data_IF_477636130390
#
_entry.id   IF_477636130390
#
_cell.length_a   1.000
_cell.length_b   1.000
_cell.length_c   1.000
_cell.angle_alpha   90.00
_cell.angle_beta   90.00
_cell.angle_gamma   90.00
#
_symmetry.space_group_name_H-M   'P 1'
#
loop_
_entity.id
_entity.type
_entity.pdbx_description
1 polymer ?
#
# COMPACT_ATOMS: atom_id res chain seq x y z
N UNK A 1 5.41 -13.74 1.85
CA UNK A 1 4.37 -13.42 3.17
C UNK A 1 5.08 -13.62 3.93
N UNK A 2 4.32 -12.82 5.22
CA UNK A 2 4.97 -13.02 6.92
C UNK A 2 3.83 -13.37 7.53
N UNK A 3 4.45 -14.50 8.50
CA UNK A 3 3.72 -14.52 9.59
C UNK A 3 3.54 -13.81 10.49
N UNK A 4 3.06 -13.30 11.55
CA UNK A 4 2.83 -11.86 12.86
C UNK A 4 1.29 -12.37 13.06
N UNK A 5 1.63 -12.56 14.76
CA UNK A 5 0.52 -12.24 15.46
C UNK A 5 -0.98 -13.56 15.34
N UNK A 6 -0.92 -14.51 14.52
CA UNK A 6 -1.74 -15.24 14.14
C UNK A 6 -2.25 -15.04 12.78
N UNK A 7 -2.15 -13.83 11.78
CA UNK A 7 -1.88 -12.98 10.80
C UNK A 7 -1.09 -13.64 9.80
N UNK A 8 -2.03 -13.16 8.31
CA UNK A 8 -0.33 -13.52 7.35
C UNK A 8 -0.84 -12.16 6.67
N UNK A 9 0.51 -11.52 6.48
CA UNK A 9 0.33 -10.60 5.80
C UNK A 9 1.47 -10.36 4.39
N UNK A 10 1.12 -9.88 3.17
CA UNK A 10 1.79 -9.49 2.09
C UNK A 10 2.92 -8.27 2.39
N UNK A 11 3.52 -8.14 1.49
CA UNK A 11 4.52 -6.96 1.50
C UNK A 11 5.30 -6.46 0.02
N UNK A 12 4.51 -5.88 -0.17
CA UNK A 12 4.93 -5.04 -1.37
C UNK A 12 6.15 -3.93 -1.45
N UNK A 13 6.74 -4.37 -2.21
CA UNK A 13 8.08 -3.02 -1.75
C UNK A 13 7.84 -2.45 -3.67
N UNK A 14 7.86 -0.57 -3.65
CA UNK A 14 7.69 -0.38 -4.93
C UNK A 14 8.40 0.84 -4.71
N UNK A 15 9.07 1.31 -5.40
CA UNK A 15 10.08 2.83 -5.71
C UNK A 15 9.06 3.52 -7.15
N UNK A 16 8.66 4.92 -6.71
CA UNK A 16 7.48 5.53 -7.81
C UNK A 16 7.98 7.09 -7.71
N UNK A 17 7.56 7.47 -9.14
CA UNK A 17 7.91 8.74 -8.61
C UNK A 17 7.10 9.73 -9.53
N UNK A 18 5.48 9.29 -9.62
CA UNK A 18 4.56 10.11 -9.70
C UNK A 18 2.93 9.62 -9.77
N UNK A 19 2.34 10.03 -9.53
CA UNK A 19 0.27 9.63 -9.03
C UNK A 19 0.47 8.84 -10.19
N UNK A 20 0.05 8.44 -11.39
CA UNK A 20 -0.38 7.88 -12.34
C UNK A 20 0.50 6.16 -11.82
N UNK A 21 1.73 6.09 -11.16
CA UNK A 21 1.84 5.00 -11.08
C UNK A 21 1.88 4.51 -9.51
N UNK A 22 1.55 5.38 -8.24
CA UNK A 22 0.79 5.37 -6.98
C UNK A 22 -0.37 4.18 -7.45
N UNK A 23 -1.12 4.98 -8.15
CA UNK A 23 -2.45 4.19 -8.66
C UNK A 23 -2.11 2.96 -9.41
N UNK A 24 -1.59 2.49 -9.76
CA UNK A 24 -0.96 1.34 -10.87
C UNK A 24 -0.67 0.73 -9.67
N UNK A 25 0.17 1.15 -8.56
CA UNK A 25 0.69 0.32 -7.47
C UNK A 25 -0.88 -0.54 -6.26
N UNK A 26 -1.90 0.53 -6.30
CA UNK A 26 -3.12 0.17 -5.56
C UNK A 26 -3.55 -0.99 -6.63
N UNK A 27 -3.97 -0.91 -7.49
CA UNK A 27 -4.81 -1.74 -8.63
C UNK A 27 -3.76 -3.20 -8.68
N UNK A 28 -2.64 -3.26 -8.09
CA UNK A 28 -1.69 -4.53 -7.69
C UNK A 28 -1.84 -5.12 -6.63
N UNK A 29 -1.41 -4.37 -5.91
CA UNK A 29 -2.08 -5.09 -4.32
C UNK A 29 -3.63 -5.37 -4.31
N UNK A 30 -4.72 -4.68 -4.89
CA UNK A 30 -6.03 -4.92 -4.82
C UNK A 30 -5.79 -7.04 -5.25
N UNK A 31 -4.93 -6.72 -6.52
CA UNK A 31 -4.91 -8.29 -7.22
C UNK A 31 -4.15 -9.00 -6.78
N UNK A 32 -3.57 -8.50 -5.82
CA UNK A 32 -2.31 -9.67 -4.68
C UNK A 32 -3.36 -10.08 -3.56
N UNK A 33 -4.10 -9.45 -3.25
CA UNK A 33 -4.79 -9.37 -2.36
C UNK A 33 -6.18 -10.57 -2.28
N UNK A 34 -6.75 -10.62 -3.54
CA UNK A 34 -7.44 -11.31 -4.25
C UNK A 34 -7.02 -12.84 -4.08
N UNK A 35 -5.74 -12.74 -4.90
CA UNK A 35 -4.93 -13.77 -5.30
C UNK A 35 -4.95 -15.16 -4.06
N UNK A 36 -4.50 -13.98 -2.91
CA UNK A 36 -3.85 -14.56 -1.86
C UNK A 36 -5.35 -14.74 -0.77
N UNK A 37 -6.52 -14.65 -0.97
CA UNK A 37 -7.45 -14.55 -0.10
C UNK A 37 -8.12 -13.91 0.75
N UNK A 38 -7.00 -12.86 1.04
CA UNK A 38 -7.06 -11.95 1.89
C UNK A 38 -7.99 -10.71 2.33
N UNK A 39 -8.80 -10.10 3.15
CA UNK A 39 -9.80 -9.19 3.23
C UNK A 39 -8.53 -7.80 3.04
N UNK A 40 -7.73 -7.39 3.21
CA UNK A 40 -6.73 -6.32 3.34
C UNK A 40 -5.36 -6.82 3.22
N UNK A 41 -5.28 -5.50 2.70
CA UNK A 41 -3.12 -5.74 2.39
C UNK A 41 -2.66 -4.70 2.66
N UNK A 42 -1.36 -4.36 3.29
CA UNK A 42 -0.55 -3.16 3.35
C UNK A 42 0.52 -2.93 2.16
N UNK A 43 0.04 -1.78 1.41
CA UNK A 43 1.01 -1.46 0.56
C UNK A 43 2.03 0.33 1.28
N UNK A 44 3.57 -1.14 1.30
CA UNK A 44 4.24 -0.21 1.76
C UNK A 44 5.42 0.75 0.97
N UNK A 45 5.30 1.80 0.87
CA UNK A 45 5.97 2.90 -0.10
C UNK A 45 7.60 3.62 0.40
N UNK A 46 8.63 3.05 -0.31
CA UNK A 46 9.84 4.07 0.43
C UNK A 46 9.78 5.39 -0.24
N UNK A 47 10.41 6.40 0.67
CA UNK A 47 10.11 7.14 -0.07
C UNK A 47 11.17 8.17 0.59
N UNK A 48 11.87 9.01 -0.62
CA UNK A 48 12.59 10.21 0.41
C UNK A 48 12.55 11.10 1.62
N UNK A 49 11.47 11.68 0.89
CA UNK A 49 10.38 12.65 1.73
C UNK A 49 9.14 13.04 1.50
N UNK A 50 8.18 13.27 2.50
CA UNK A 50 6.76 13.58 2.23
C UNK A 50 6.67 14.67 3.23
N UNK A 51 5.54 15.35 3.18
CA UNK A 51 5.17 16.69 3.67
C UNK A 51 3.81 15.83 4.48
N UNK A 52 3.23 16.70 5.41
CA UNK A 52 2.00 16.10 5.81
C UNK A 52 0.60 16.06 5.10
N UNK A 53 0.56 17.23 4.20
CA UNK A 53 -0.09 17.43 2.98
C UNK A 53 -0.53 15.82 2.27
N UNK A 54 0.80 15.77 1.75
CA UNK A 54 0.78 14.39 1.29
C UNK A 54 0.43 13.14 1.61
N UNK A 55 1.24 12.87 2.87
CA UNK A 55 0.31 11.59 3.87
C UNK A 55 -0.77 11.41 3.86
N UNK A 56 -1.67 12.83 4.25
CA UNK A 56 -3.35 12.75 4.09
C UNK A 56 -3.90 12.84 3.51
N UNK A 57 -3.06 12.66 2.16
CA UNK A 57 -3.24 12.70 0.66
C UNK A 57 -3.81 11.17 0.31
N UNK A 58 -2.70 10.59 0.85
CA UNK A 58 -2.33 9.28 -0.15
C UNK A 58 -2.04 8.36 0.81
N UNK A 59 -2.16 8.29 2.33
CA UNK A 59 -1.84 7.47 3.22
C UNK A 59 -3.52 6.81 3.80
N UNK A 60 -4.60 6.99 2.81
CA UNK A 60 -5.94 6.93 2.89
C UNK A 60 -5.72 5.45 2.34
N UNK A 61 -7.39 4.37 3.66
CA UNK A 61 -7.37 3.27 2.91
C UNK A 61 -8.08 3.32 1.48
N UNK A 62 -7.79 1.97 0.53
CA UNK A 62 -8.21 2.25 -1.20
C UNK A 62 -9.33 0.97 -1.03
N UNK A 63 -10.29 0.97 -0.93
CA UNK A 63 -11.32 -0.42 -0.88
C UNK A 63 -11.67 -0.24 -2.59
N UNK A 64 -11.73 -1.63 -2.97
CA UNK A 64 -11.73 -1.90 -4.36
C UNK A 64 -13.34 -2.49 -4.12
N UNK A 65 -14.01 -1.89 -5.31
CA UNK A 65 -15.60 -1.73 -4.62
C UNK A 65 -15.89 -3.60 -5.88
N UNK A 66 -15.12 -4.17 -6.79
CA UNK A 66 -15.07 -5.02 -7.08
C UNK A 66 -14.76 -6.66 -6.12
N UNK A 67 -13.43 -6.58 -6.01
CA UNK A 67 -12.96 -7.13 -5.19
C UNK A 67 -12.98 -7.58 -3.40
N UNK A 68 -13.71 -6.38 -3.12
CA UNK A 68 -13.93 -5.93 -1.17
C UNK A 68 -12.47 -5.98 -0.86
N UNK A 69 -11.04 -5.73 -1.40
CA UNK A 69 -9.84 -5.79 -0.98
C UNK A 69 -9.67 -4.59 -0.32
N UNK A 70 -9.69 -4.46 0.79
CA UNK A 70 -8.98 -2.95 1.32
C UNK A 70 -7.26 -2.97 1.13
N UNK A 71 -6.33 -1.89 0.86
CA UNK A 71 -5.57 -1.64 0.40
C UNK A 71 -4.99 -0.46 1.59
N UNK A 72 -4.39 -0.66 2.69
CA UNK A 72 -3.78 0.59 3.65
C UNK A 72 -2.41 0.99 2.88
N UNK A 73 -2.23 1.87 2.38
CA UNK A 73 -1.12 2.73 1.80
C UNK A 73 -0.28 3.18 3.32
N UNK A 74 1.03 2.95 3.10
CA UNK A 74 1.86 3.57 3.82
C UNK A 74 2.64 3.72 3.18
N UNK A 75 3.56 5.18 3.44
CA UNK A 75 4.62 5.82 2.94
C UNK A 75 5.67 5.68 4.43
N UNK A 76 6.56 5.35 4.13
CA UNK A 76 8.27 5.11 4.84
C UNK A 76 9.44 5.87 4.50
N UNK A 77 9.19 7.02 5.58
CA UNK A 77 10.58 8.29 4.90
C UNK A 77 11.93 7.57 4.84
N UNK A 78 12.47 7.36 4.00
CA UNK A 78 13.93 6.97 4.30
C UNK A 78 15.13 8.12 4.15
N UNK A 79 14.47 9.72 3.73
CA UNK A 79 15.59 10.32 4.54
C UNK A 79 15.43 11.32 5.60
N UNK A 80 16.25 12.11 5.89
CA UNK A 80 16.38 12.81 7.09
C UNK A 80 15.48 13.92 7.04
N UNK A 81 14.71 13.96 7.93
CA UNK A 81 13.97 15.12 7.97
C UNK A 81 14.28 16.49 7.99
#
# INVERSE_FOLDING_TARGET
>A
MIRHAGQLFGLELKTFADQRRYRKALTQAVKYGKQLGVTSIWLVLFIESVDETNRQRFEVDYTDNETGVIVHPQFVQTGNA
#
